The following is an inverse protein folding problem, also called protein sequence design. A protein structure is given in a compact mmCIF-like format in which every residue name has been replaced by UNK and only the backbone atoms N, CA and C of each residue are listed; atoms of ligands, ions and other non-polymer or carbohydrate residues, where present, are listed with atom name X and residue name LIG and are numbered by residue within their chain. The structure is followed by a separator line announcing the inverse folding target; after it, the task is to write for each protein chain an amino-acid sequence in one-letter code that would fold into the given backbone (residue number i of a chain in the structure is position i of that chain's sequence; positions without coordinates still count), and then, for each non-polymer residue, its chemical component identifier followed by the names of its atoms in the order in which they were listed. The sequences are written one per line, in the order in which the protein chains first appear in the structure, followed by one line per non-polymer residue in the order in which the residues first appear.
data_IF_649042429850
#
_entry.id   IF_649042429850
#
_cell.length_a   1.000
_cell.length_b   1.000
_cell.length_c   1.000
_cell.angle_alpha   90.00
_cell.angle_beta   90.00
_cell.angle_gamma   90.00
#
_symmetry.space_group_name_H-M   'P 1'
#
loop_
_entity.id
_entity.type
_entity.pdbx_description
1 polymer ?
#
# COMPACT_ATOMS: atom_id res chain seq x y z
N UNK A 1 -6.54 19.56 -41.24
CA UNK A 1 -6.69 19.01 -39.88
C UNK A 1 -8.36 17.87 -40.07
N UNK A 2 -8.38 17.10 -40.35
CA UNK A 2 -9.44 16.19 -41.02
C UNK A 2 -10.31 16.09 -39.76
N UNK A 3 -11.94 15.98 -39.80
CA UNK A 3 -13.06 15.13 -38.91
C UNK A 3 -12.81 14.06 -38.44
N UNK A 4 -11.94 12.91 -38.55
CA UNK A 4 -11.54 11.80 -38.88
C UNK A 4 -10.23 12.01 -37.61
N UNK A 5 -9.82 13.02 -37.55
CA UNK A 5 -8.13 13.34 -36.16
C UNK A 5 -8.99 13.86 -35.38
N UNK A 6 -9.91 14.35 -35.07
CA UNK A 6 -10.75 14.91 -33.80
C UNK A 6 -11.11 13.78 -33.26
N UNK A 7 -12.04 12.86 -34.01
CA UNK A 7 -12.80 12.11 -33.79
C UNK A 7 -11.55 10.70 -32.84
N UNK A 8 -10.53 10.50 -33.46
CA UNK A 8 -9.52 9.69 -32.69
C UNK A 8 -8.71 10.18 -31.16
N UNK A 9 -8.72 11.72 -31.49
CA UNK A 9 -8.08 12.61 -30.47
C UNK A 9 -9.29 12.36 -29.31
N UNK A 10 -10.47 12.80 -29.34
CA UNK A 10 -11.57 12.65 -28.61
C UNK A 10 -11.84 11.36 -27.70
N UNK A 11 -11.79 10.21 -28.45
CA UNK A 11 -11.54 8.54 -28.33
C UNK A 11 -10.37 8.91 -26.72
N UNK A 12 -8.79 8.72 -27.77
CA UNK A 12 -7.52 8.43 -26.63
C UNK A 12 -8.28 9.85 -25.60
N UNK A 13 -8.54 10.81 -25.39
CA UNK A 13 -8.68 11.98 -24.18
C UNK A 13 -9.38 11.31 -23.31
N UNK A 14 -11.06 10.62 -24.19
CA UNK A 14 -11.94 9.87 -23.35
C UNK A 14 -11.53 8.38 -22.43
N UNK A 15 -10.42 7.81 -23.12
CA UNK A 15 -9.66 6.65 -22.56
C UNK A 15 -8.62 7.06 -21.26
N UNK A 16 -8.14 8.17 -21.56
CA UNK A 16 -6.98 8.48 -20.43
C UNK A 16 -7.73 9.14 -19.76
N UNK A 17 -8.92 9.55 -19.52
CA UNK A 17 -9.89 10.65 -18.67
C UNK A 17 -10.30 9.03 -17.88
N UNK A 18 -10.84 8.06 -18.76
CA UNK A 18 -11.39 7.10 -18.10
C UNK A 18 -10.72 6.40 -17.24
N UNK A 19 -9.27 6.32 -16.97
CA UNK A 19 -8.45 5.78 -16.29
C UNK A 19 -8.60 6.30 -14.77
N UNK A 20 -9.14 5.51 -13.78
CA UNK A 20 -9.10 6.02 -12.40
C UNK A 20 -7.87 5.87 -11.61
N UNK A 21 -6.35 5.63 -12.05
CA UNK A 21 -5.32 5.75 -11.53
C UNK A 21 -5.04 7.29 -11.43
N UNK A 22 -5.65 8.70 -12.09
CA UNK A 22 -5.03 9.84 -11.28
C UNK A 22 -5.55 10.18 -10.04
N UNK A 23 -4.33 10.62 -9.02
CA UNK A 23 -5.29 10.81 -8.17
C UNK A 23 -6.06 12.38 -7.73
N UNK A 24 -5.33 13.37 -8.88
CA UNK A 24 -6.60 14.44 -8.85
C UNK A 24 -8.44 13.83 -9.27
N UNK A 25 -8.90 12.91 -9.54
CA UNK A 25 -10.12 12.65 -9.50
C UNK A 25 -10.49 12.70 -8.35
N UNK A 26 -11.92 12.71 -8.11
CA UNK A 26 -12.98 13.20 -7.08
C UNK A 26 -12.48 11.77 -6.05
N UNK A 27 -12.67 12.21 -4.72
CA UNK A 27 -12.02 11.40 -3.55
C UNK A 27 -12.58 9.83 -3.59
N UNK A 28 -14.01 10.34 -3.57
CA UNK A 28 -15.06 8.74 -3.60
C UNK A 28 -14.53 7.97 -4.86
N UNK A 29 -14.76 8.74 -6.41
CA UNK A 29 -14.43 8.16 -7.48
C UNK A 29 -13.14 7.22 -7.63
N UNK A 30 -11.80 7.63 -7.02
CA UNK A 30 -10.51 7.40 -6.68
C UNK A 30 -10.97 6.16 -5.72
N UNK A 31 -11.32 6.57 -4.18
CA UNK A 31 -11.54 4.56 -3.53
C UNK A 31 -12.15 4.02 -4.03
N UNK A 32 -13.07 3.84 -4.67
CA UNK A 32 -13.98 3.02 -5.38
C UNK A 32 -13.22 2.31 -6.41
N UNK A 33 -12.01 3.07 -7.23
CA UNK A 33 -11.17 2.46 -8.18
C UNK A 33 -10.44 1.55 -7.55
N UNK A 34 -9.65 1.95 -6.23
CA UNK A 34 -8.66 1.46 -5.88
C UNK A 34 -8.97 0.48 -4.50
N UNK A 35 -10.55 0.11 -4.13
CA UNK A 35 -11.26 -0.65 -3.72
C UNK A 35 -11.40 -2.25 -4.42
N UNK A 36 -11.90 -1.66 -5.60
CA UNK A 36 -12.09 -2.95 -6.57
C UNK A 36 -10.73 -3.29 -6.60
N UNK A 37 -9.51 -2.62 -7.80
CA UNK A 37 -8.42 -3.14 -7.36
C UNK A 37 -7.57 -3.95 -6.47
N UNK A 38 -7.88 -3.54 -4.80
CA UNK A 38 -7.54 -4.38 -3.62
C UNK A 38 -8.34 -5.59 -3.72
N UNK A 39 -9.55 -5.57 -4.06
CA UNK A 39 -10.41 -6.64 -3.81
C UNK A 39 -10.25 -7.52 -5.44
N UNK A 40 -9.98 -7.09 -6.47
CA UNK A 40 -9.70 -8.01 -7.15
C UNK A 40 -8.16 -8.85 -7.46
N UNK A 41 -6.97 -8.14 -7.28
CA UNK A 41 -5.87 -8.50 -7.18
C UNK A 41 -5.64 -9.23 -5.98
N UNK A 42 -6.41 -8.86 -4.71
CA UNK A 42 -5.67 -9.79 -3.16
C UNK A 42 -4.20 -9.69 -3.05
N UNK A 43 -3.88 -8.25 -2.78
CA UNK A 43 -2.24 -8.71 -2.95
C UNK A 43 -2.09 -8.75 -1.11
N UNK A 44 -0.78 -9.12 -1.04
CA UNK A 44 -0.45 -9.64 0.36
C UNK A 44 0.33 -8.38 1.35
N UNK A 45 0.55 -6.78 0.40
CA UNK A 45 1.28 -5.90 0.65
C UNK A 45 0.93 -4.48 -0.37
N UNK A 46 1.18 -3.59 0.06
CA UNK A 46 0.91 -2.61 -1.22
C UNK A 46 1.93 -1.23 -0.86
N UNK A 47 2.66 -1.41 -2.15
CA UNK A 47 3.73 -0.10 -2.12
C UNK A 47 3.09 0.72 -2.93
N UNK A 48 3.13 2.13 -2.86
CA UNK A 48 2.88 3.21 -2.95
C UNK A 48 4.30 4.24 -3.49
N UNK A 49 4.05 4.53 -5.25
CA UNK A 49 5.21 4.93 -5.79
C UNK A 49 4.92 6.49 -6.13
N UNK A 50 4.93 7.63 -5.34
CA UNK A 50 4.73 8.56 -6.14
C UNK A 50 6.00 9.55 -6.71
N UNK A 51 5.33 10.36 -7.22
CA UNK A 51 6.87 11.11 -8.33
C UNK A 51 7.02 12.38 -7.27
N UNK A 52 8.37 12.52 -6.67
CA UNK A 52 8.85 13.74 -6.30
C UNK A 52 7.99 15.18 -6.32
N UNK A 53 7.49 16.27 -5.30
CA UNK A 53 6.67 16.97 -5.42
C UNK A 53 5.02 17.20 -6.63
N UNK A 54 4.47 15.85 -6.00
CA UNK A 54 3.58 15.88 -6.91
C UNK A 54 3.07 15.83 -5.40
N UNK A 55 2.19 17.23 -4.90
CA UNK A 55 1.11 17.38 -4.25
C UNK A 55 -0.25 16.59 -4.38
N UNK A 56 -1.04 15.84 -5.25
CA UNK A 56 -1.94 15.02 -5.55
C UNK A 56 -1.57 13.80 -5.20
N UNK A 57 -0.36 13.33 -5.66
CA UNK A 57 0.31 11.96 -4.99
C UNK A 57 0.08 12.18 -3.64
N UNK A 58 0.99 13.07 -2.64
CA UNK A 58 0.95 13.06 -1.86
C UNK A 58 -0.20 12.95 -0.82
N UNK A 59 -1.40 13.60 -1.29
CA UNK A 59 -2.42 13.51 -0.39
C UNK A 59 -3.19 12.24 -0.78
N UNK A 60 -2.98 11.14 -2.02
CA UNK A 60 -3.70 10.04 -2.22
C UNK A 60 -2.73 8.95 -1.44
N UNK A 61 -1.40 8.99 -1.42
CA UNK A 61 -0.60 8.19 -0.20
C UNK A 61 -1.35 8.03 1.10
N UNK A 62 -2.35 9.08 1.21
CA UNK A 62 -3.20 8.87 2.51
C UNK A 62 -4.05 8.14 2.47
N UNK A 63 -4.43 8.14 1.48
CA UNK A 63 -6.39 7.14 1.15
C UNK A 63 -5.29 6.02 0.96
N UNK A 64 -4.64 5.70 0.23
CA UNK A 64 -4.11 4.27 -0.06
C UNK A 64 -3.20 3.79 1.25
N UNK A 65 -2.94 4.35 1.93
CA UNK A 65 -2.31 4.01 3.47
C UNK A 65 -3.47 3.64 4.38
N UNK A 66 -4.54 4.29 4.28
CA UNK A 66 -6.22 4.12 5.39
C UNK A 66 -6.89 2.90 4.15
N UNK A 67 -6.70 2.75 2.95
CA UNK A 67 -7.10 1.60 2.55
C UNK A 67 -6.59 0.49 2.80
N UNK A 68 -5.07 0.31 3.18
CA UNK A 68 -4.43 -0.94 3.58
C UNK A 68 -4.87 -1.04 5.00
N UNK A 69 -4.93 0.14 5.87
CA UNK A 69 -4.97 -0.29 6.94
C UNK A 69 -6.08 -0.46 7.13
N UNK A 70 -7.51 -0.73 6.78
CA UNK A 70 -8.29 -1.53 6.69
C UNK A 70 -8.59 -2.75 6.28
N UNK A 71 -7.39 -3.08 5.58
CA UNK A 71 -7.29 -4.45 5.04
C UNK A 71 -6.21 -5.32 5.99
N UNK A 72 -5.89 -4.78 7.03
CA UNK A 72 -4.45 -5.42 7.41
C UNK A 72 -3.57 -5.64 6.46
N UNK A 73 -3.33 -4.82 5.50
CA UNK A 73 -2.24 -4.54 4.75
C UNK A 73 -0.95 -3.92 4.93
N UNK A 74 0.27 -4.73 4.89
CA UNK A 74 1.93 -3.75 4.80
C UNK A 74 1.80 -2.81 3.90
N UNK A 75 2.15 -1.55 4.27
CA UNK A 75 2.15 -0.59 3.68
C UNK A 75 3.32 0.27 3.16
N UNK A 76 3.97 0.50 2.46
CA UNK A 76 5.16 1.05 1.86
C UNK A 76 5.18 2.31 1.06
N UNK A 77 5.03 3.83 1.58
CA UNK A 77 4.84 5.59 0.60
C UNK A 77 6.58 5.42 0.40
N UNK A 78 6.98 5.21 -1.45
CA UNK A 78 8.15 5.72 -1.61
C UNK A 78 8.11 7.10 -2.58
N UNK A 79 8.97 8.03 -2.46
CA UNK A 79 8.78 8.93 -3.32
C UNK A 79 10.04 8.72 -4.19
N UNK A 80 9.51 8.93 -5.61
CA UNK A 80 10.70 8.60 -6.93
C UNK A 80 10.79 9.77 -7.44
N UNK A 81 11.77 10.28 -8.31
CA UNK A 81 12.10 11.27 -8.77
C UNK A 81 12.07 10.83 -10.61
N UNK A 82 11.95 12.07 -11.15
CA UNK A 82 12.11 11.99 -12.74
C UNK A 82 12.88 13.18 -13.33
N UNK A 83 13.79 11.75 -14.81
CA UNK A 83 13.18 10.30 -14.99
C UNK A 83 13.43 9.32 -13.54
N UNK A 84 12.82 8.69 -13.83
CA UNK A 84 12.94 7.16 -12.79
C UNK A 84 14.36 6.54 -12.46
N UNK A 85 15.00 6.70 -11.99
CA UNK A 85 16.62 5.74 -11.19
C UNK A 85 16.12 5.27 -10.05
N UNK A 86 16.35 3.87 -10.18
CA UNK A 86 16.46 3.06 -8.72
C UNK A 86 17.81 3.15 -8.30
N UNK A 87 17.88 4.71 -7.58
CA UNK A 87 18.54 4.61 -6.17
C UNK A 87 19.23 3.86 -5.65
N UNK A 88 20.55 3.45 -4.79
CA UNK A 88 20.53 2.22 -3.35
C UNK A 88 19.85 2.69 -2.26
N UNK A 89 19.24 4.14 -1.60
CA UNK A 89 18.28 3.81 -0.73
C UNK A 89 16.88 3.65 -0.71
N UNK A 90 16.00 3.67 -2.00
CA UNK A 90 15.32 3.08 -2.76
C UNK A 90 15.03 2.04 -2.62
N UNK A 91 16.18 0.95 -3.06
CA UNK A 91 16.06 -0.52 -3.04
C UNK A 91 16.19 -0.99 -1.82
N UNK A 92 17.20 -0.53 -1.34
CA UNK A 92 17.43 -0.76 0.40
C UNK A 92 16.38 -0.58 1.55
N UNK A 93 14.89 0.72 0.91
CA UNK A 93 13.58 0.63 1.72
C UNK A 93 13.05 -0.59 1.19
N UNK A 94 12.51 -0.88 -0.29
CA UNK A 94 12.04 -1.91 -0.59
C UNK A 94 12.36 -3.59 -0.73
N UNK A 95 13.64 -3.28 0.27
CA UNK A 95 14.55 -4.64 0.80
C UNK A 95 13.77 -4.96 1.89
N UNK A 96 14.27 -4.09 2.65
CA UNK A 96 14.01 -4.12 4.00
C UNK A 96 12.30 -4.21 4.19
N UNK A 97 11.00 -3.54 3.51
CA UNK A 97 9.92 -3.26 3.47
C UNK A 97 9.98 -5.35 3.11
N UNK A 98 10.42 -5.92 2.25
CA UNK A 98 10.50 -7.33 2.17
C UNK A 98 10.55 -7.95 3.27
N UNK A 99 12.02 -7.48 3.58
CA UNK A 99 12.14 -8.73 4.49
C UNK A 99 11.24 -9.12 6.04
N UNK A 100 10.84 -7.41 6.43
CA UNK A 100 9.77 -7.82 7.42
C UNK A 100 8.80 -8.46 6.94
N UNK A 101 8.47 -9.05 6.38
CA UNK A 101 7.17 -9.20 5.93
C UNK A 101 7.98 -10.78 6.21
N UNK A 102 8.52 -11.12 5.53
CA UNK A 102 8.79 -12.61 5.71
C UNK A 102 9.13 -12.76 7.03
N UNK A 103 9.89 -12.26 7.83
CA UNK A 103 10.02 -12.53 9.19
C UNK A 103 9.07 -12.55 10.26
N UNK A 104 7.60 -11.68 9.84
CA UNK A 104 6.49 -11.52 10.11
C UNK A 104 5.85 -13.01 10.19
N UNK A 105 5.85 -13.38 9.06
CA UNK A 105 5.01 -15.03 8.41
C UNK A 105 5.97 -16.10 9.22
N UNK A 106 7.33 -15.40 9.20
CA UNK A 106 8.21 -17.09 10.11
C UNK A 106 7.89 -16.83 11.32
N UNK A 107 7.25 -15.67 12.45
CA UNK A 107 7.41 -15.85 13.41
C UNK A 107 6.01 -15.78 13.94
N UNK A 108 4.34 -15.82 12.94
CA UNK A 108 3.43 -15.96 13.53
C UNK A 108 3.61 -18.09 13.14
N UNK A 109 4.53 -18.43 12.33
CA UNK A 109 4.19 -19.81 12.10
C UNK A 109 4.78 -20.44 13.45
N UNK A 110 6.10 -20.11 14.10
CA UNK A 110 6.93 -20.75 15.34
C UNK A 110 6.05 -20.28 16.64
N UNK A 111 5.60 -19.01 16.73
CA UNK A 111 4.35 -19.12 18.00
C UNK A 111 2.84 -19.98 17.41
N UNK A 112 2.35 -20.40 15.86
CA UNK A 112 1.47 -21.37 16.35
C UNK A 112 2.05 -22.73 16.26
N UNK A 113 2.94 -22.90 16.56
CA UNK A 113 3.52 -24.20 16.58
C UNK A 113 4.12 -24.53 17.97
N UNK A 114 4.12 -23.50 18.76
CA UNK A 114 4.83 -23.43 20.03
C UNK A 114 3.21 -23.46 20.98
N UNK A 115 2.81 -24.59 21.16
CA UNK A 115 1.59 -25.16 21.89
C UNK A 115 2.06 -24.86 23.45
N UNK A 116 2.89 -24.17 23.62
CA UNK A 116 3.82 -23.89 24.85
C UNK A 116 3.72 -22.52 25.79
N UNK A 117 2.68 -21.53 24.87
CA UNK A 117 2.28 -20.08 25.55
C UNK A 117 1.06 -20.28 26.88
N UNK A 118 0.93 -21.40 27.13
CA UNK A 118 0.33 -22.12 28.72
C UNK A 118 1.16 -22.11 29.73
N UNK A 119 0.20 -21.19 30.51
CA UNK A 119 0.75 -20.73 32.09
C UNK A 119 2.38 -20.37 32.27
N UNK A 120 3.15 -19.52 31.67
CA UNK A 120 4.20 -19.39 32.81
C UNK A 120 3.80 -17.92 32.81
N UNK A 121 3.36 -17.50 34.17
CA UNK A 121 3.82 -16.60 35.32
C UNK A 121 2.89 -15.13 35.09
N UNK A 122 1.89 -15.47 35.27
CA UNK A 122 0.83 -14.53 36.03
C UNK A 122 -0.34 -14.48 37.06
N UNK A 123 0.32 -16.04 37.86
CA UNK A 123 -0.21 -16.22 39.20
C UNK A 123 0.97 -16.39 40.18
N UNK A 124 1.97 -15.53 40.31
CA UNK A 124 2.13 -15.62 41.18
C UNK A 124 3.32 -14.34 41.94
N UNK A 125 2.42 -13.74 42.42
CA UNK A 125 2.57 -11.82 42.72
C UNK A 125 1.66 -11.47 43.79
N UNK A 126 0.49 -11.83 44.05
CA UNK A 126 -0.50 -11.09 44.79
C UNK A 126 -0.60 -11.80 45.83
N UNK A 127 0.50 -12.31 47.00
CA UNK A 127 0.11 -12.61 48.19
C UNK A 127 1.63 -12.35 49.42
N UNK A 128 1.77 -11.22 49.71
CA UNK A 128 2.61 -11.33 50.71
C UNK A 128 2.55 -9.61 51.41
N UNK A 129 1.75 -8.80 52.14
CA UNK A 129 1.80 -8.12 52.68
C UNK A 129 0.78 -8.03 53.78
N UNK A 130 0.69 -8.81 55.19
CA UNK A 130 0.46 -8.46 56.21
C UNK A 130 1.31 -7.31 56.91
#
# INVERSE_FOLDING_TARGET
MTGADDAYYLTLARDVLSLGMCPRRSTGERRDYLVRRLDESRPSSVIYARQSFCDPGAYDAVLVAELAEERGLPYLDIEVGFPFEASGPLRTRVEAFLEAQLLDDDLLDDLLESDDFEARGFAAGLDQEE
#
